data_IF_769033251510
#
_entry.id   IF_769033251510
#
_cell.length_a   1.000
_cell.length_b   1.000
_cell.length_c   1.000
_cell.angle_alpha   90.00
_cell.angle_beta   90.00
_cell.angle_gamma   90.00
#
_symmetry.space_group_name_H-M   'P 1'
#
loop_
_entity.id
_entity.type
_entity.pdbx_description
1 polymer ?
#
# COMPACT_ATOMS: atom_id res chain seq x y z
N UNK A 1 38.26 55.01 -28.04
CA UNK A 1 37.34 55.17 -26.99
C UNK A 1 36.87 53.72 -26.58
N UNK A 2 36.56 52.57 -26.56
CA UNK A 2 35.69 51.56 -26.45
C UNK A 2 34.80 51.47 -25.35
N UNK A 3 33.44 51.38 -25.89
CA UNK A 3 31.84 51.23 -24.61
C UNK A 3 32.31 50.01 -24.46
N UNK A 4 31.64 49.57 -22.99
CA UNK A 4 32.21 48.29 -22.80
C UNK A 4 30.32 48.31 -22.30
N UNK A 5 29.92 47.53 -23.01
CA UNK A 5 28.24 46.49 -22.90
C UNK A 5 28.03 45.75 -21.36
N UNK A 6 27.74 45.90 -20.29
CA UNK A 6 27.82 45.31 -19.49
C UNK A 6 26.63 44.37 -19.82
N UNK A 7 27.00 43.14 -19.99
CA UNK A 7 25.87 41.80 -20.14
C UNK A 7 25.67 40.79 -18.81
N UNK A 8 24.12 41.52 -18.24
CA UNK A 8 24.05 40.26 -17.19
C UNK A 8 23.50 39.33 -17.82
N UNK A 9 24.03 38.29 -17.59
CA UNK A 9 23.63 36.84 -17.62
C UNK A 9 22.84 36.20 -16.55
N UNK A 10 21.71 36.34 -16.48
CA UNK A 10 20.82 35.27 -15.68
C UNK A 10 20.15 34.17 -16.16
N UNK A 11 21.54 32.83 -15.95
CA UNK A 11 21.16 31.94 -15.90
C UNK A 11 19.48 31.51 -15.09
N UNK A 12 18.08 31.20 -16.19
CA UNK A 12 17.27 30.82 -15.87
C UNK A 12 17.38 29.58 -15.29
N UNK A 13 17.22 28.88 -13.80
CA UNK A 13 17.40 27.56 -13.71
C UNK A 13 15.92 27.28 -14.32
N UNK A 14 16.01 26.07 -14.81
CA UNK A 14 14.74 25.13 -14.96
C UNK A 14 13.77 25.06 -13.79
N UNK A 15 12.77 25.44 -13.53
CA UNK A 15 11.64 25.28 -12.90
C UNK A 15 11.56 23.83 -12.20
N UNK A 16 11.72 23.38 -10.70
CA UNK A 16 11.61 21.55 -10.62
C UNK A 16 10.65 20.64 -11.35
N UNK A 17 11.05 19.97 -12.21
CA UNK A 17 9.56 19.22 -13.02
C UNK A 17 8.74 18.23 -11.83
N UNK A 18 7.82 19.28 -12.00
CA UNK A 18 6.63 18.49 -10.80
C UNK A 18 6.70 16.92 -11.70
N UNK A 19 6.84 16.22 -10.57
CA UNK A 19 6.51 14.63 -10.67
C UNK A 19 5.23 14.02 -11.71
N UNK A 20 5.11 13.69 -12.60
CA UNK A 20 4.32 13.29 -13.94
C UNK A 20 3.54 11.79 -13.14
N UNK A 21 2.21 12.33 -12.83
CA UNK A 21 0.84 11.26 -12.06
C UNK A 21 1.42 10.27 -13.29
N UNK A 22 1.01 8.99 -13.10
CA UNK A 22 0.78 8.03 -14.33
C UNK A 22 -0.50 8.61 -15.30
N UNK A 23 -0.21 8.91 -16.78
CA UNK A 23 -1.45 9.19 -17.41
C UNK A 23 -2.41 7.52 -17.46
N UNK A 24 -3.99 7.73 -16.89
CA UNK A 24 -4.31 6.75 -16.82
C UNK A 24 -5.94 6.99 -16.47
N UNK A 25 -5.96 8.01 -15.39
CA UNK A 25 -7.49 7.15 -14.46
C UNK A 25 -7.77 8.97 -14.34
N UNK A 26 -9.04 9.20 -14.44
CA UNK A 26 -9.69 10.52 -13.55
C UNK A 26 -9.30 11.23 -12.97
N UNK A 27 -8.75 12.02 -11.99
CA UNK A 27 -8.71 12.44 -10.69
C UNK A 27 -9.51 12.34 -10.20
N UNK A 28 -10.69 12.73 -10.55
CA UNK A 28 -12.05 12.38 -9.56
C UNK A 28 -12.82 11.15 -9.41
N UNK A 29 -12.64 10.59 -10.62
CA UNK A 29 -12.78 9.00 -10.41
C UNK A 29 -12.51 7.93 -9.84
N UNK A 30 -10.79 8.02 -9.62
CA UNK A 30 -10.15 7.25 -8.23
C UNK A 30 -10.34 8.30 -7.09
N UNK A 31 -10.78 9.19 -6.85
CA UNK A 31 -11.11 9.64 -5.59
C UNK A 31 -12.18 9.24 -5.35
N UNK A 32 -13.56 8.85 -6.10
CA UNK A 32 -14.74 8.59 -6.03
C UNK A 32 -14.91 6.89 -5.42
N UNK A 33 -13.26 6.25 -6.34
CA UNK A 33 -13.49 4.94 -6.33
C UNK A 33 -12.27 4.77 -4.45
N UNK A 34 -11.36 5.54 -4.13
CA UNK A 34 -11.11 5.43 -2.66
C UNK A 34 -12.27 6.13 -1.41
N UNK A 35 -12.80 6.72 -1.82
CA UNK A 35 -13.91 7.16 -1.27
C UNK A 35 -15.35 6.37 -1.26
N UNK A 36 -15.55 5.41 -1.93
CA UNK A 36 -16.82 4.78 -2.05
C UNK A 36 -16.76 3.60 -0.90
N UNK A 37 -17.91 3.53 0.33
CA UNK A 37 -17.52 2.88 0.93
C UNK A 37 -17.57 1.20 0.68
N UNK A 38 -16.97 0.54 0.91
CA UNK A 38 -16.43 -1.25 0.59
C UNK A 38 -18.46 -1.71 0.62
N UNK A 39 -17.95 -1.86 -0.84
CA UNK A 39 -19.87 -2.60 -0.89
C UNK A 39 -20.31 -3.86 0.05
N UNK A 40 -20.88 -3.60 0.94
CA UNK A 40 -21.98 -4.57 2.00
C UNK A 40 -21.48 -3.97 3.09
N UNK A 41 -22.08 -4.24 4.06
CA UNK A 41 -22.16 -4.06 5.13
C UNK A 41 -20.72 -4.92 6.54
N UNK A 42 -19.88 -4.09 6.46
CA UNK A 42 -18.65 -4.46 7.35
C UNK A 42 -17.98 -5.26 6.79
N UNK A 43 -17.95 -5.74 5.10
CA UNK A 43 -17.36 -6.88 4.95
C UNK A 43 -16.02 -6.74 5.02
N UNK A 44 -14.84 -7.62 5.37
CA UNK A 44 -13.56 -7.49 5.05
C UNK A 44 -13.03 -8.02 4.64
N UNK A 45 -12.24 -8.14 3.43
CA UNK A 45 -11.30 -8.65 2.70
C UNK A 45 -9.94 -8.60 2.97
N UNK A 46 -9.65 -9.67 2.81
CA UNK A 46 -8.01 -10.56 3.81
C UNK A 46 -7.19 -11.24 2.39
N UNK A 47 -6.13 -10.59 2.34
CA UNK A 47 -5.69 -11.24 1.33
C UNK A 47 -4.20 -11.94 2.24
N UNK A 48 -3.49 -13.01 1.79
CA UNK A 48 -2.07 -13.33 1.87
C UNK A 48 -1.24 -13.40 1.02
N UNK A 49 -0.60 -12.72 1.49
CA UNK A 49 1.29 -12.37 1.12
C UNK A 49 2.50 -12.79 1.03
N UNK A 50 2.58 -14.16 0.95
CA UNK A 50 3.41 -14.92 1.31
C UNK A 50 5.23 -14.27 1.10
N UNK A 51 5.09 -13.84 0.24
CA UNK A 51 6.36 -13.04 -0.48
C UNK A 51 7.14 -11.92 -0.19
N UNK A 52 8.02 -11.24 0.13
CA UNK A 52 8.43 -9.59 0.54
C UNK A 52 7.28 -9.10 -0.17
N UNK A 53 7.36 -7.83 0.88
CA UNK A 53 6.37 -7.13 0.18
C UNK A 53 7.39 -5.75 0.57
N UNK A 54 7.30 -5.13 -0.65
CA UNK A 54 7.85 -3.50 -1.03
C UNK A 54 7.05 -2.07 -1.06
N UNK A 55 7.16 -1.37 -0.03
CA UNK A 55 6.11 -0.40 -0.24
C UNK A 55 7.30 0.95 -1.00
N UNK A 56 6.96 1.41 -1.95
CA UNK A 56 7.57 2.53 -3.25
C UNK A 56 8.99 1.92 -3.40
N UNK A 57 9.19 0.76 -3.00
CA UNK A 57 10.27 -0.47 -3.20
C UNK A 57 11.45 -0.23 -2.06
N UNK A 58 11.00 0.10 -1.18
CA UNK A 58 11.49 -0.08 0.09
C UNK A 58 11.03 -1.76 0.71
N UNK A 59 12.14 -2.33 1.12
CA UNK A 59 11.40 -3.64 1.63
C UNK A 59 10.71 -3.89 3.21
N UNK A 60 9.85 -4.34 3.35
CA UNK A 60 8.78 -4.14 4.56
C UNK A 60 9.66 -5.06 5.49
N UNK A 61 9.84 -4.79 6.39
CA UNK A 61 10.17 -5.51 7.62
C UNK A 61 8.94 -5.39 9.11
N UNK A 62 8.91 -6.34 10.09
CA UNK A 62 8.25 -6.41 10.82
C UNK A 62 8.85 -5.68 11.87
N UNK A 63 8.43 -4.84 12.59
CA UNK A 63 9.24 -3.67 13.57
C UNK A 63 9.43 -5.04 15.02
N UNK A 64 8.36 -6.00 15.02
CA UNK A 64 8.44 -6.77 16.30
C UNK A 64 9.44 -7.85 16.18
N UNK A 65 9.49 -8.61 15.33
CA UNK A 65 10.09 -9.86 14.68
C UNK A 65 10.89 -10.09 13.64
N UNK A 66 10.77 -8.74 13.22
CA UNK A 66 12.11 -8.51 11.87
C UNK A 66 11.99 -9.43 10.67
N UNK A 67 10.83 -10.54 10.34
CA UNK A 67 10.29 -10.94 9.44
C UNK A 67 9.75 -10.18 8.79
N UNK A 68 10.42 -10.57 7.25
CA UNK A 68 10.17 -9.55 5.68
C UNK A 68 9.13 -9.95 4.50
N UNK A 69 8.18 -11.38 5.48
CA UNK A 69 7.64 -12.24 4.42
C UNK A 69 6.52 -12.68 5.29
N UNK A 70 5.61 -13.59 4.76
CA UNK A 70 4.17 -13.91 5.20
C UNK A 70 3.60 -12.59 5.76
N UNK A 71 2.90 -12.02 5.31
CA UNK A 71 2.18 -10.83 5.17
C UNK A 71 0.89 -11.21 5.16
N UNK A 72 -0.15 -10.60 6.05
CA UNK A 72 -2.05 -10.39 5.53
C UNK A 72 -2.22 -8.64 5.17
N UNK A 73 -2.65 -8.97 4.16
CA UNK A 73 -3.25 -7.34 3.63
C UNK A 73 -4.51 -7.37 4.17
N UNK A 74 -5.44 -6.46 4.86
CA UNK A 74 -6.78 -6.58 5.76
C UNK A 74 -7.15 -5.10 5.08
N UNK A 75 -8.04 -5.15 3.96
CA UNK A 75 -8.68 -3.51 3.47
C UNK A 75 -10.40 -4.03 4.29
N UNK A 76 -10.51 -3.14 5.21
CA UNK A 76 -11.72 -2.56 5.94
C UNK A 76 -12.31 -0.94 5.73
N UNK A 77 -13.24 -1.13 5.01
CA UNK A 77 -13.50 0.32 4.45
C UNK A 77 -12.14 0.82 3.59
N UNK A 78 -12.07 2.38 3.92
CA UNK A 78 -10.96 2.96 2.59
C UNK A 78 -9.31 2.79 3.13
N UNK A 79 -9.33 1.92 4.82
CA UNK A 79 -8.20 1.50 4.85
C UNK A 79 -7.48 0.37 4.55
N UNK A 80 -6.14 0.02 4.43
CA UNK A 80 -5.43 -1.08 4.16
C UNK A 80 -4.52 -1.25 5.59
N UNK A 81 -4.38 -2.30 6.29
CA UNK A 81 -3.35 -2.66 6.96
C UNK A 81 -2.88 -3.95 6.61
N UNK A 82 -1.16 -4.06 7.09
CA UNK A 82 -0.51 -4.83 7.20
C UNK A 82 -0.17 -5.35 8.46
N UNK A 83 -0.34 -6.90 8.25
CA UNK A 83 -0.34 -8.02 9.68
C UNK A 83 0.57 -8.53 9.31
N UNK A 84 1.82 -8.85 10.46
CA UNK A 84 2.65 -9.50 10.40
C UNK A 84 1.96 -11.53 10.84
N UNK A 85 2.53 -12.40 10.78
CA UNK A 85 2.27 -13.71 11.40
C UNK A 85 2.53 -13.41 12.69
N UNK A 86 3.31 -13.00 13.69
CA UNK A 86 3.32 -12.20 14.87
C UNK A 86 2.50 -11.64 15.51
N UNK A 87 1.30 -11.35 14.92
CA UNK A 87 0.14 -10.39 15.26
C UNK A 87 0.55 -8.69 15.19
N UNK A 88 1.71 -8.62 14.83
CA UNK A 88 2.19 -6.92 14.83
C UNK A 88 1.50 -6.41 13.53
N UNK A 89 0.70 -5.81 13.41
CA UNK A 89 -0.26 -4.67 12.38
C UNK A 89 -0.09 -2.90 12.21
N UNK A 90 0.16 -2.70 11.41
CA UNK A 90 -0.50 -1.29 11.20
C UNK A 90 -0.92 -0.75 9.98
N UNK A 91 -1.72 0.30 10.01
CA UNK A 91 -2.21 0.92 9.31
C UNK A 91 -1.06 1.68 8.11
N UNK A 92 -1.37 1.04 6.74
CA UNK A 92 -0.34 1.21 5.56
C UNK A 92 -1.28 2.09 4.51
N UNK A 93 -0.66 3.54 4.48
CA UNK A 93 -1.43 4.63 4.26
C UNK A 93 -1.06 4.92 2.64
N UNK A 94 0.05 3.87 2.41
CA UNK A 94 0.88 4.19 0.92
C UNK A 94 -0.08 3.09 0.17
N UNK A 95 -0.63 2.02 0.80
CA UNK A 95 -1.62 1.29 -0.20
C UNK A 95 -2.76 1.77 -0.26
N UNK A 96 -3.03 2.02 -1.91
CA UNK A 96 -4.83 2.54 -2.18
C UNK A 96 -5.67 1.67 -1.77
N UNK A 97 -6.56 1.47 -2.16
CA UNK A 97 -7.74 0.57 -2.44
C UNK A 97 -7.25 -0.23 -3.83
N UNK A 98 -7.04 0.59 -4.67
CA UNK A 98 -6.87 0.04 -6.04
C UNK A 98 -5.66 -0.91 -5.86
N UNK A 99 -4.70 -0.60 -5.49
CA UNK A 99 -3.25 -1.21 -5.49
C UNK A 99 -3.72 -2.83 -4.92
N UNK A 100 -4.79 -2.73 -3.34
CA UNK A 100 -5.17 -3.58 -2.44
C UNK A 100 -5.97 -4.46 -3.87
N UNK A 101 -7.09 -4.18 -4.49
CA UNK A 101 -7.82 -4.70 -5.14
C UNK A 101 -7.08 -5.32 -6.45
N UNK A 102 -5.91 -4.70 -6.98
CA UNK A 102 -4.78 -5.26 -7.85
C UNK A 102 -4.00 -6.96 -7.44
N UNK A 103 -3.81 -6.69 -6.12
CA UNK A 103 -3.64 -7.62 -5.46
C UNK A 103 -4.63 -8.82 -5.58
N UNK A 104 -5.89 -8.78 -5.37
CA UNK A 104 -7.12 -9.34 -5.35
C UNK A 104 -7.38 -10.10 -6.23
N UNK A 105 -7.39 -9.28 -7.35
CA UNK A 105 -7.68 -10.26 -9.11
C UNK A 105 -6.87 -11.55 -9.09
N UNK A 106 -6.16 -12.70 -8.12
CA UNK A 106 -5.75 -13.80 -8.28
C UNK A 106 -6.54 -14.32 -7.37
N UNK A 107 -6.73 -15.36 -7.17
CA UNK A 107 -7.62 -16.66 -6.12
C UNK A 107 -7.86 -16.43 -4.74
N UNK A 108 -6.81 -15.43 -4.14
CA UNK A 108 -6.67 -15.70 -2.87
C UNK A 108 -7.12 -14.42 -2.06
N UNK A 109 -7.57 -13.56 -2.71
CA UNK A 109 -8.28 -12.87 -2.27
C UNK A 109 -10.27 -13.16 -1.58
N UNK A 110 -10.25 -13.15 0.13
CA UNK A 110 -11.25 -14.29 0.62
C UNK A 110 -12.06 -13.04 1.35
N UNK A 111 -13.39 -12.85 0.92
CA UNK A 111 -14.47 -12.10 2.07
C UNK A 111 -15.09 -12.55 3.42
N UNK A 112 -14.68 -12.00 4.43
CA UNK A 112 -14.79 -12.58 6.06
C UNK A 112 -15.99 -11.47 6.16
N UNK A 113 -16.67 -12.00 7.67
CA UNK A 113 -17.70 -11.55 8.26
C UNK A 113 -17.42 -10.41 9.13
N UNK A 114 -15.59 -10.57 9.49
CA UNK A 114 -15.38 -9.50 10.43
C UNK A 114 -13.45 -10.26 10.37
N UNK A 115 -12.94 -9.00 11.03
CA UNK A 115 -11.17 -8.96 11.07
C UNK A 115 -11.16 -10.25 11.88
N UNK A 116 -11.67 -10.23 12.82
CA UNK A 116 -10.61 -11.40 13.90
C UNK A 116 -11.10 -12.98 13.01
N UNK A 117 -12.54 -12.82 12.07
CA UNK A 117 -12.37 -14.36 11.69
C UNK A 117 -11.62 -14.85 10.56
N UNK A 118 -11.59 -13.68 9.82
CA UNK A 118 -9.92 -13.82 8.69
C UNK A 118 -8.97 -14.00 9.21
N UNK A 119 -8.61 -13.11 10.53
CA UNK A 119 -7.32 -13.37 11.01
C UNK A 119 -7.22 -15.32 11.86
N UNK A 120 -8.50 -15.47 12.13
CA UNK A 120 -8.00 -17.28 12.68
C UNK A 120 -7.90 -18.22 11.25
N UNK A 121 -9.05 -17.68 10.31
CA UNK A 121 -9.08 -18.80 9.06
C UNK A 121 -7.65 -18.76 8.25
N UNK A 122 -6.80 -17.80 8.34
CA UNK A 122 -5.67 -17.38 7.71
C UNK A 122 -4.43 -17.37 8.33
N UNK A 123 -4.63 -18.10 9.37
CA UNK A 123 -3.37 -17.85 11.30
C UNK A 123 -2.69 -16.73 10.96
N UNK A 124 -3.15 -15.78 11.24
CA UNK A 124 -2.26 -14.36 11.56
C UNK A 124 -2.72 -13.89 13.14
N UNK A 125 -3.69 -15.10 13.93
CA UNK A 125 -3.82 -14.64 14.91
C UNK A 125 -2.69 -14.64 15.98
N UNK A 126 -1.03 -14.91 15.41
CA UNK A 126 -0.28 -14.93 16.18
C UNK A 126 -0.12 -16.36 16.69
N UNK A 127 -0.54 -17.23 16.62
CA UNK A 127 -0.94 -18.37 16.92
C UNK A 127 0.58 -19.30 15.87
N UNK A 128 0.87 -19.22 14.88
CA UNK A 128 1.87 -19.38 13.97
C UNK A 128 2.93 -18.32 13.59
N UNK A 129 3.22 -17.58 14.47
CA UNK A 129 4.19 -16.84 15.15
C UNK A 129 5.41 -17.50 14.86
N UNK A 130 6.39 -17.06 13.83
CA UNK A 130 8.06 -17.99 14.11
C UNK A 130 7.74 -18.93 12.91
N UNK A 131 6.85 -19.35 12.35
CA UNK A 131 6.62 -20.06 11.04
C UNK A 131 6.08 -19.32 9.84
N UNK A 132 7.49 -19.15 9.24
CA UNK A 132 7.64 -18.55 7.97
C UNK A 132 7.84 -19.41 6.78
N UNK A 133 6.72 -19.60 6.19
CA UNK A 133 7.17 -20.71 4.95
C UNK A 133 7.71 -20.48 3.35
N UNK A 134 8.66 -21.02 3.16
CA UNK A 134 9.35 -21.21 1.60
C UNK A 134 8.05 -21.17 0.88
#
# INVERSE_FOLDING_TARGET
>A
MTLVLRTTDRTTEPAPALPVLPAGTDPLLQLQYETRPADGPGATRCVSHPHELALGGIPVMCSACRARRDWLLINHGRNVWIRCRCSNQWLEPEISRADFDALIDGPDGTTYPSVEEGLVALGFDGVFAGIYLE
#
